data_IF_693214238658
#
_entry.id   IF_693214238658
#
_cell.length_a   1.000
_cell.length_b   1.000
_cell.length_c   1.000
_cell.angle_alpha   90.00
_cell.angle_beta   90.00
_cell.angle_gamma   90.00
#
_symmetry.space_group_name_H-M   'P 1'
#
loop_
_entity.id
_entity.type
_entity.pdbx_description
1 polymer ?
#
# COMPACT_ATOMS: atom_id res chain seq x y z
N UNK A 1 3.92 -9.15 10.03
CA UNK A 1 3.11 -8.88 8.79
C UNK A 1 2.10 -7.59 9.34
N UNK A 2 2.21 -6.62 8.31
CA UNK A 2 2.25 -4.93 8.47
C UNK A 2 0.83 -4.84 9.21
N UNK A 3 -0.10 -4.37 10.86
CA UNK A 3 -0.66 -3.97 11.13
C UNK A 3 -0.81 -3.12 12.08
N UNK A 4 -2.42 -2.50 12.47
CA UNK A 4 -1.65 -1.50 13.79
C UNK A 4 -1.60 -2.52 14.98
N UNK A 5 -0.53 -1.61 16.19
CA UNK A 5 -0.63 -2.23 17.42
C UNK A 5 -1.84 -2.15 17.95
N UNK A 6 -2.45 -1.28 17.81
CA UNK A 6 -3.37 -1.21 18.75
C UNK A 6 -4.84 -0.27 18.02
N UNK A 7 -6.06 -0.80 17.81
CA UNK A 7 -7.04 0.46 17.43
C UNK A 7 -8.17 0.55 18.49
N UNK A 8 -8.92 1.59 17.85
CA UNK A 8 -9.97 1.90 18.39
C UNK A 8 -11.24 1.18 18.41
N UNK A 9 -11.15 0.79 17.29
CA UNK A 9 -12.62 -0.15 16.65
C UNK A 9 -11.84 -1.23 16.52
N UNK A 10 -12.80 -2.40 16.69
CA UNK A 10 -12.26 -3.59 15.49
C UNK A 10 -12.67 -4.18 14.66
N UNK A 11 -13.69 -3.25 14.34
CA UNK A 11 -14.46 -3.75 12.97
C UNK A 11 -14.63 -2.14 12.51
N UNK A 12 -14.89 -2.39 10.50
CA UNK A 12 -14.62 -0.76 9.96
C UNK A 12 -15.82 -1.41 8.83
N UNK A 13 -16.07 -0.02 8.50
CA UNK A 13 -17.47 -0.15 7.70
C UNK A 13 -16.33 -0.03 6.30
N UNK A 14 -17.28 -1.02 5.28
CA UNK A 14 -16.06 -0.96 3.85
C UNK A 14 -16.03 0.28 3.14
N UNK A 15 -17.16 1.09 3.22
CA UNK A 15 -16.97 2.60 2.87
C UNK A 15 -16.51 2.31 1.25
N UNK A 16 -16.61 3.24 0.40
CA UNK A 16 -16.56 3.57 -0.71
C UNK A 16 -15.03 4.87 -0.87
N UNK A 17 -14.12 4.61 -1.76
CA UNK A 17 -12.83 5.89 -1.60
C UNK A 17 -13.22 6.37 -2.72
N UNK A 18 -13.43 7.97 -2.45
CA UNK A 18 -13.47 9.03 -3.00
C UNK A 18 -12.64 10.11 -3.37
N UNK A 19 -12.62 10.90 -4.86
CA UNK A 19 -11.52 12.17 -5.24
C UNK A 19 -10.26 11.41 -5.31
N UNK A 20 -9.81 12.32 -5.28
CA UNK A 20 -8.32 12.25 -4.88
C UNK A 20 -7.09 12.75 -4.25
N UNK A 21 -6.19 11.99 -3.92
CA UNK A 21 -5.47 12.08 -2.58
C UNK A 21 -4.88 13.63 -2.30
N UNK A 22 -4.93 14.42 -1.38
CA UNK A 22 -4.53 15.53 -1.46
C UNK A 22 -3.21 15.97 -0.26
N UNK A 23 -3.11 14.52 0.48
CA UNK A 23 -1.44 14.70 1.49
C UNK A 23 -1.18 13.12 0.93
N UNK A 24 0.00 13.73 1.41
CA UNK A 24 1.53 12.18 0.46
C UNK A 24 0.65 12.21 -1.17
N UNK A 25 0.94 13.30 -1.67
CA UNK A 25 0.83 13.31 -3.00
C UNK A 25 2.36 13.91 -3.96
N UNK A 26 2.93 14.39 -2.91
CA UNK A 26 4.27 14.74 -3.23
C UNK A 26 5.09 13.79 -2.83
N UNK A 27 6.63 13.72 -3.36
CA UNK A 27 7.44 12.84 -2.43
C UNK A 27 8.02 14.22 -1.55
N UNK A 28 8.23 13.69 -0.15
CA UNK A 28 8.79 14.27 0.72
C UNK A 28 10.29 13.71 1.08
N UNK A 29 10.53 12.55 0.99
CA UNK A 29 11.59 11.85 1.77
C UNK A 29 12.60 11.56 0.81
N UNK A 30 12.38 10.80 -0.24
CA UNK A 30 13.44 10.27 -1.86
C UNK A 30 12.90 11.28 -2.99
N UNK A 31 13.97 10.77 -3.75
CA UNK A 31 14.22 11.58 -4.97
C UNK A 31 13.33 10.97 -6.07
N UNK A 32 12.77 9.99 -5.79
CA UNK A 32 11.90 9.12 -6.77
C UNK A 32 10.96 7.91 -5.91
N UNK A 33 9.57 8.21 -6.74
CA UNK A 33 8.57 7.32 -5.94
C UNK A 33 7.63 6.62 -6.59
N UNK A 34 6.96 5.93 -6.47
CA UNK A 34 5.20 5.25 -7.01
C UNK A 34 4.13 6.58 -6.40
N UNK A 35 3.56 6.61 -7.63
CA UNK A 35 2.46 7.18 -7.10
C UNK A 35 1.35 6.36 -7.56
N UNK A 36 0.31 5.89 -7.02
CA UNK A 36 -0.94 5.64 -7.19
C UNK A 36 -2.10 6.56 -8.57
N UNK A 37 -2.41 5.34 -9.36
CA UNK A 37 -3.18 6.26 -10.53
C UNK A 37 -4.83 5.80 -10.40
N UNK A 38 -4.82 4.24 -9.36
CA UNK A 38 -6.70 4.40 -9.67
C UNK A 38 -7.05 4.16 -7.48
N UNK A 39 -7.88 4.25 -7.65
CA UNK A 39 -8.53 4.15 -6.26
C UNK A 39 -8.63 2.45 -5.68
N UNK A 40 -8.11 1.82 -4.46
CA UNK A 40 -7.93 0.17 -4.49
C UNK A 40 -7.95 0.38 -2.91
N UNK A 41 -8.44 -0.56 -2.19
CA UNK A 41 -7.82 -0.86 -0.91
C UNK A 41 -6.25 -2.21 -0.99
N UNK A 42 -5.43 -1.45 -0.25
CA UNK A 42 -4.13 -2.26 -0.72
C UNK A 42 -3.87 -3.23 0.58
N UNK A 43 -3.86 -4.55 0.84
CA UNK A 43 -3.28 -5.17 1.77
C UNK A 43 -2.27 -4.95 2.42
N UNK A 44 -1.96 -5.79 3.91
CA UNK A 44 -0.50 -5.38 4.06
C UNK A 44 0.40 -6.91 3.72
N UNK A 45 -0.24 -7.71 3.17
CA UNK A 45 0.55 -8.51 2.49
C UNK A 45 0.89 -8.36 0.91
N UNK A 46 0.26 -7.35 -0.04
CA UNK A 46 0.46 -7.34 -1.15
C UNK A 46 1.59 -5.59 -0.67
N UNK A 47 1.56 -4.55 0.35
CA UNK A 47 2.10 -3.57 0.78
C UNK A 47 4.08 -4.10 0.97
N UNK A 48 3.66 -5.27 1.87
CA UNK A 48 5.42 -6.14 2.72
C UNK A 48 5.97 -6.55 0.62
N UNK A 49 5.71 -7.28 0.24
CA UNK A 49 6.15 -8.05 -1.14
C UNK A 49 6.37 -6.83 -1.99
N UNK A 50 5.95 -6.12 -1.92
CA UNK A 50 6.10 -4.79 -2.65
C UNK A 50 7.49 -4.66 -2.32
N UNK A 51 7.10 -3.85 -0.88
CA UNK A 51 8.73 -3.30 -0.45
C UNK A 51 9.75 -4.42 -0.65
N UNK A 52 9.32 -5.94 -0.23
CA UNK A 52 10.70 -6.38 -0.16
C UNK A 52 11.26 -6.87 -1.89
N UNK A 53 9.91 -7.01 -3.08
CA UNK A 53 10.74 -6.78 -4.36
C UNK A 53 11.63 -5.39 -4.66
N UNK A 54 11.23 -4.06 -3.86
CA UNK A 54 11.62 -3.34 -4.24
C UNK A 54 13.07 -3.11 -3.54
N UNK A 55 13.37 -4.15 -2.45
CA UNK A 55 14.45 -3.88 -1.70
C UNK A 55 15.38 -5.00 -2.32
N UNK A 56 14.90 -5.78 -2.82
CA UNK A 56 15.55 -6.81 -3.36
C UNK A 56 16.30 -6.27 -4.87
N UNK A 57 15.63 -5.61 -5.18
CA UNK A 57 16.50 -5.53 -6.90
C UNK A 57 17.15 -3.96 -6.42
N UNK A 58 17.07 -3.23 -5.30
CA UNK A 58 18.33 -2.56 -5.05
C UNK A 58 19.51 -3.12 -4.53
N UNK A 59 19.66 -4.67 -3.89
CA UNK A 59 20.40 -4.69 -3.20
C UNK A 59 20.80 -4.23 -2.09
N UNK A 60 19.90 -3.63 -1.42
CA UNK A 60 20.09 -3.03 -0.07
C UNK A 60 20.61 -1.61 -0.30
N UNK A 61 20.60 -1.10 -1.34
CA UNK A 61 21.29 -0.28 -1.50
C UNK A 61 20.58 1.06 -1.14
N UNK A 62 20.70 2.41 -0.61
CA UNK A 62 19.84 3.51 -0.85
C UNK A 62 19.12 3.59 0.23
N UNK A 63 17.70 4.06 0.22
CA UNK A 63 16.63 3.97 1.68
C UNK A 63 15.09 3.74 1.34
N UNK A 64 14.10 3.00 1.27
CA UNK A 64 13.11 2.88 1.32
C UNK A 64 12.33 3.25 2.25
N UNK A 65 11.22 4.39 1.55
CA UNK A 65 9.65 4.73 2.69
C UNK A 65 8.26 3.98 2.26
N UNK A 66 8.19 3.12 3.05
CA UNK A 66 7.05 3.10 2.74
C UNK A 66 5.77 3.63 3.44
N UNK A 67 5.16 4.62 2.20
CA UNK A 67 4.29 6.50 2.67
C UNK A 67 2.89 5.22 2.64
N UNK A 68 2.43 4.03 2.93
CA UNK A 68 0.87 3.45 2.90
C UNK A 68 1.18 2.69 4.80
N UNK A 69 0.44 2.57 4.66
CA UNK A 69 -0.45 1.58 5.83
C UNK A 69 -1.35 0.69 6.29
N UNK A 70 -1.46 -0.37 6.29
CA UNK A 70 -2.96 -1.24 6.58
C UNK A 70 -3.23 -0.79 7.97
N UNK A 71 -3.90 0.24 7.98
CA UNK A 71 -4.79 0.42 9.37
C UNK A 71 -6.35 0.03 9.56
N UNK A 72 -7.06 -0.19 8.40
CA UNK A 72 -8.21 -0.35 8.03
C UNK A 72 -8.68 -2.36 8.26
N UNK A 73 -9.33 -2.67 9.57
CA UNK A 73 -9.56 -3.77 9.58
C UNK A 73 -10.43 -4.26 8.09
N UNK A 74 -10.32 -5.63 7.66
CA UNK A 74 -11.24 -6.25 6.51
C UNK A 74 -11.83 -7.58 7.27
N UNK A 75 -13.24 -7.81 7.35
CA UNK A 75 -13.60 -8.84 8.29
C UNK A 75 -14.11 -9.69 6.69
N UNK A 76 -14.03 -11.07 7.04
CA UNK A 76 -14.11 -12.19 6.46
C UNK A 76 -14.92 -13.03 7.51
N UNK A 77 -16.20 -13.83 6.43
CA UNK A 77 -16.77 -15.15 7.59
C UNK A 77 -16.11 -15.91 6.29
N UNK A 78 -16.19 -17.29 7.10
CA UNK A 78 -15.87 -18.85 6.61
C UNK A 78 -16.95 -19.08 5.48
N UNK A 79 -16.14 -19.92 4.12
CA UNK A 79 -17.48 -20.22 3.45
C UNK A 79 -18.18 -20.94 3.91
N UNK A 80 -17.95 -21.95 4.60
CA UNK A 80 -19.07 -23.11 5.65
C UNK A 80 -20.02 -22.40 5.99
N UNK A 81 -20.31 -21.31 6.72
CA UNK A 81 -21.13 -20.38 7.63
C UNK A 81 -22.03 -19.54 6.46
N UNK A 82 -23.56 -19.99 6.85
CA UNK A 82 -24.76 -19.11 6.28
C UNK A 82 -24.71 -17.75 6.44
N UNK A 83 -25.16 -16.77 5.32
CA UNK A 83 -25.30 -15.34 5.60
C UNK A 83 -26.04 -14.96 6.88
N UNK A 84 -25.69 -13.81 7.28
CA UNK A 84 -26.42 -13.30 8.21
C UNK A 84 -25.79 -13.89 9.58
N UNK A 85 -26.62 -13.46 11.16
CA UNK A 85 -26.20 -13.23 12.55
C UNK A 85 -24.79 -12.74 12.30
N UNK A 86 -24.61 -11.43 11.68
CA UNK A 86 -23.34 -10.46 12.39
C UNK A 86 -22.35 -10.65 11.60
N UNK A 87 -21.23 -9.11 11.41
CA UNK A 87 -20.50 -9.56 10.80
C UNK A 87 -19.61 -10.52 11.44
N UNK A 88 -18.94 -10.91 10.18
CA UNK A 88 -17.16 -11.80 9.95
C UNK A 88 -16.32 -10.96 11.23
N UNK A 89 -15.00 -11.79 12.20
CA UNK A 89 -14.35 -11.74 12.19
C UNK A 89 -13.18 -10.71 11.69
N UNK A 90 -12.76 -9.99 11.62
CA UNK A 90 -11.31 -9.20 11.29
C UNK A 90 -10.34 -10.12 10.85
N UNK A 91 -10.52 -10.52 9.19
CA UNK A 91 -9.07 -11.41 9.30
C UNK A 91 -7.57 -10.76 8.42
N UNK A 92 -7.66 -9.36 7.87
CA UNK A 92 -6.71 -8.84 7.43
C UNK A 92 -6.70 -7.56 7.38
N UNK A 93 -5.40 -6.86 7.24
CA UNK A 93 -6.03 -5.66 7.36
C UNK A 93 -5.67 -4.69 6.09
N UNK A 94 -5.72 -3.21 5.64
CA UNK A 94 -5.95 -3.06 4.44
C UNK A 94 -5.83 -1.37 4.58
N UNK A 95 -4.92 -0.76 3.83
CA UNK A 95 -5.05 0.80 3.45
C UNK A 95 -5.85 1.00 2.29
N UNK A 96 -6.68 2.38 2.79
CA UNK A 96 -7.48 3.08 1.48
C UNK A 96 -6.47 3.58 0.57
N UNK A 97 -6.35 3.80 -0.59
CA UNK A 97 -5.43 4.75 -1.46
C UNK A 97 -6.49 5.12 -2.27
N UNK A 98 -6.17 6.14 -2.22
CA UNK A 98 -6.69 7.23 -3.53
C UNK A 98 -5.78 7.70 -4.81
N UNK A 99 -6.41 7.81 -5.78
CA UNK A 99 -5.75 8.03 -6.92
C UNK A 99 -4.42 9.92 -6.48
N UNK A 100 -3.34 9.47 -6.85
CA UNK A 100 -2.32 10.63 -6.69
C UNK A 100 -1.30 10.25 -5.30
N UNK A 101 -2.16 9.09 -4.61
CA UNK A 101 -0.96 9.10 -3.22
C UNK A 101 0.19 8.35 -3.75
N UNK A 102 1.11 8.66 -2.63
CA UNK A 102 2.38 8.40 -3.25
C UNK A 102 2.57 6.88 -1.95
N UNK A 103 2.98 6.56 -2.82
CA UNK A 103 2.75 4.60 -2.05
C UNK A 103 4.38 3.97 -1.66
N UNK A 104 5.50 4.32 -2.18
CA UNK A 104 6.69 4.52 -1.86
C UNK A 104 7.64 5.02 -2.66
N UNK A 105 8.76 5.56 -1.37
CA UNK A 105 9.50 6.28 -2.03
C UNK A 105 10.73 5.95 -1.73
N UNK A 106 11.93 6.19 -3.05
CA UNK A 106 13.63 5.17 -2.84
C UNK A 106 14.57 6.69 -2.98
N UNK A 107 15.81 7.03 -2.40
CA UNK A 107 16.59 7.40 -2.56
C UNK A 107 18.12 6.94 -2.38
N UNK A 108 19.11 7.70 -3.05
CA UNK A 108 20.36 6.45 -2.76
C UNK A 108 20.70 5.76 -3.60
N UNK A 109 20.07 5.94 -4.93
CA UNK A 109 20.25 5.15 -5.76
C UNK A 109 20.22 5.69 -7.38
N UNK A 110 20.26 4.84 -8.59
CA UNK A 110 20.80 5.90 -10.06
C UNK A 110 18.86 5.73 -9.96
N UNK A 111 18.17 6.73 -10.87
CA UNK A 111 16.98 6.83 -11.80
C UNK A 111 16.92 5.36 -12.20
N UNK A 112 17.57 4.97 -13.02
CA UNK A 112 17.55 3.74 -13.95
C UNK A 112 17.40 2.69 -12.76
N UNK A 113 17.95 2.24 -11.68
CA UNK A 113 17.77 1.36 -10.66
C UNK A 113 16.57 1.48 -10.00
N UNK A 114 16.51 2.87 -9.26
CA UNK A 114 15.02 3.29 -8.84
C UNK A 114 14.32 3.06 -9.46
N UNK A 115 13.84 2.51 -11.40
CA UNK A 115 12.74 3.00 -12.18
C UNK A 115 12.42 1.20 -12.11
N UNK A 116 13.47 0.37 -11.98
CA UNK A 116 13.34 -1.06 -12.33
C UNK A 116 12.95 -1.32 -11.20
N UNK A 117 13.58 -0.57 -9.97
CA UNK A 117 13.22 -1.73 -8.87
C UNK A 117 11.47 -1.06 -8.61
N UNK A 118 10.96 0.17 -8.61
CA UNK A 118 9.69 0.81 -8.73
C UNK A 118 8.80 -0.04 -9.58
N UNK A 119 8.50 -0.63 -10.83
CA UNK A 119 8.49 -1.24 -11.78
C UNK A 119 7.76 -2.68 -10.82
N UNK A 120 9.18 -3.26 -10.58
CA UNK A 120 9.22 -4.75 -9.82
C UNK A 120 8.10 -4.30 -8.53
N UNK A 121 8.23 -3.27 -7.83
CA UNK A 121 7.43 -2.99 -6.67
C UNK A 121 6.09 -3.14 -7.27
N UNK A 122 5.83 -2.35 -8.20
CA UNK A 122 4.06 -2.28 -8.85
C UNK A 122 3.50 -3.47 -9.22
N UNK A 123 4.48 -4.58 -9.71
CA UNK A 123 3.99 -5.90 -9.89
C UNK A 123 3.02 -6.58 -8.77
N UNK A 124 3.52 -6.39 -7.49
CA UNK A 124 2.77 -7.06 -6.27
C UNK A 124 1.36 -6.19 -5.77
N UNK A 125 1.24 -4.95 -6.43
CA UNK A 125 -0.11 -4.33 -5.85
C UNK A 125 -0.88 -4.07 -6.94
N UNK A 126 -2.40 -4.40 -6.69
CA UNK A 126 -4.04 -4.30 -7.48
C UNK A 126 -4.00 -3.15 -7.98
N UNK A 127 -3.13 -2.25 -8.09
CA UNK A 127 -3.47 -0.97 -8.64
C UNK A 127 -2.90 -0.27 -9.61
N UNK A 128 -2.99 0.66 -10.79
CA UNK A 128 -2.19 1.31 -11.86
C UNK A 128 -1.44 2.24 -11.18
N UNK A 129 -0.48 2.31 -11.26
CA UNK A 129 0.94 3.04 -10.88
C UNK A 129 1.90 4.04 -11.74
N UNK A 130 2.58 4.62 -10.80
CA UNK A 130 3.05 5.70 -12.13
C UNK A 130 4.39 5.95 -11.33
N UNK A 131 5.44 5.89 -11.87
CA UNK A 131 7.14 6.25 -11.44
C UNK A 131 6.72 7.99 -11.67
N UNK A 132 7.50 8.43 -10.70
CA UNK A 132 7.99 9.99 -10.13
C UNK A 132 9.06 10.48 -9.54
N UNK A 133 9.41 11.43 -9.47
CA UNK A 133 10.68 12.01 -9.36
C UNK A 133 10.79 13.29 -8.94
N UNK A 134 11.30 14.02 -8.25
CA UNK A 134 11.47 14.98 -7.38
C UNK A 134 11.68 16.18 -8.60
#
# INVERSE_FOLDING_TARGET
MLQPVRSKYRKAHKGRIHGKATRVATLNYGAYGLKAMQPERVIGKQIEAARVALTRHMQRSGKVWSRIFPNIPVSKKPTEVRMGKGKGSPEYWACRVKPGRILFEVDGVSEQVAREALYKASAKLPIKTKFVKR
#
